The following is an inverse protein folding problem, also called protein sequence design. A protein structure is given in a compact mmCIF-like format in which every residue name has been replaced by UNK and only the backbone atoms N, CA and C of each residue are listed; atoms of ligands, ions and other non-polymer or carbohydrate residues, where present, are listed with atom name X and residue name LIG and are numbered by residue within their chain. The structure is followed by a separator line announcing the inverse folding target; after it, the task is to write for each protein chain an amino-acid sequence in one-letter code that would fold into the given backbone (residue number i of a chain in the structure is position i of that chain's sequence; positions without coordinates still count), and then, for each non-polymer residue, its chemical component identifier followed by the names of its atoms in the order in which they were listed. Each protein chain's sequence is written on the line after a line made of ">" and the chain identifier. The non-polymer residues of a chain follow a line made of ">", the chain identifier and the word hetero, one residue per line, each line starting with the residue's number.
data_IF_806761978349
#
_entry.id   IF_806761978349
#
_cell.length_a   1.000
_cell.length_b   1.000
_cell.length_c   1.000
_cell.angle_alpha   90.00
_cell.angle_beta   90.00
_cell.angle_gamma   90.00
#
_symmetry.space_group_name_H-M   'P 1'
#
loop_
_entity.id
_entity.type
_entity.pdbx_description
1 polymer ?
#
# COMPACT_ATOMS: atom_id res chain seq x y z
N UNK A 1 -33.37 23.52 65.85
CA UNK A 1 -33.25 21.62 65.36
C UNK A 1 -34.34 21.50 64.52
N UNK A 2 -34.80 22.20 63.42
CA UNK A 2 -35.77 21.52 62.30
C UNK A 2 -34.65 21.82 61.27
N UNK A 3 -33.45 22.08 61.01
CA UNK A 3 -32.80 23.33 59.84
C UNK A 3 -32.11 22.43 59.41
N UNK A 4 -31.28 21.20 59.85
CA UNK A 4 -30.56 20.13 60.18
C UNK A 4 -31.04 18.88 59.46
N UNK A 5 -31.98 18.63 59.45
CA UNK A 5 -32.96 17.69 59.25
C UNK A 5 -33.24 17.73 57.62
N UNK A 6 -33.80 19.01 57.44
CA UNK A 6 -33.40 19.85 55.99
C UNK A 6 -32.48 18.79 55.02
N UNK A 7 -31.30 19.15 55.26
CA UNK A 7 -29.62 18.95 54.94
C UNK A 7 -29.67 17.92 54.83
N UNK A 8 -29.71 16.40 55.52
CA UNK A 8 -29.74 15.33 55.53
C UNK A 8 -30.81 14.66 54.07
N UNK A 9 -32.32 15.31 53.69
CA UNK A 9 -32.63 14.85 52.97
C UNK A 9 -32.16 14.86 51.21
N UNK A 10 -31.33 16.31 51.34
CA UNK A 10 -31.00 16.69 49.95
C UNK A 10 -29.54 15.67 49.86
N UNK A 11 -28.51 15.32 50.32
CA UNK A 11 -27.81 14.64 50.36
C UNK A 11 -28.05 12.89 49.90
N UNK A 12 -29.54 12.79 49.94
CA UNK A 12 -29.32 11.00 49.54
C UNK A 12 -29.88 11.25 47.94
N UNK A 13 -30.06 12.50 47.14
CA UNK A 13 -30.48 12.28 45.84
C UNK A 13 -29.45 12.52 44.96
N UNK A 14 -28.22 12.78 45.76
CA UNK A 14 -26.77 12.89 44.50
C UNK A 14 -26.28 11.60 44.20
N UNK A 15 -25.75 10.50 45.12
CA UNK A 15 -26.14 9.17 45.64
C UNK A 15 -26.14 8.20 44.41
N UNK A 16 -27.44 8.41 44.04
CA UNK A 16 -28.11 7.61 42.57
C UNK A 16 -27.65 8.31 41.77
N UNK A 17 -27.12 9.76 41.14
CA UNK A 17 -26.93 9.89 39.36
C UNK A 17 -26.23 8.49 38.74
N UNK A 18 -26.61 8.14 37.86
CA UNK A 18 -25.68 7.09 37.30
C UNK A 18 -24.72 7.60 37.11
N UNK A 19 -23.30 7.06 37.41
CA UNK A 19 -21.91 7.71 37.11
C UNK A 19 -21.63 7.49 35.40
N UNK A 20 -21.59 8.61 35.02
CA UNK A 20 -21.61 8.81 33.55
C UNK A 20 -20.52 7.80 33.01
N UNK A 21 -20.57 6.67 33.02
CA UNK A 21 -19.32 5.69 32.57
C UNK A 21 -18.88 6.37 31.58
N UNK A 22 -17.57 6.80 31.52
CA UNK A 22 -16.96 7.11 29.79
C UNK A 22 -16.81 6.12 29.15
N UNK A 23 -17.33 6.05 28.29
CA UNK A 23 -17.67 4.86 27.42
C UNK A 23 -16.42 4.39 27.21
N UNK A 24 -15.30 3.63 27.45
CA UNK A 24 -14.15 3.00 27.27
C UNK A 24 -13.57 3.34 25.91
N UNK A 25 -13.00 4.07 25.48
CA UNK A 25 -13.05 4.45 24.15
C UNK A 25 -12.52 2.96 23.60
N UNK A 26 -13.58 2.06 23.02
CA UNK A 26 -13.28 0.83 22.18
C UNK A 26 -11.84 1.23 21.41
N UNK A 27 -10.79 0.94 21.40
CA UNK A 27 -9.68 1.39 20.58
C UNK A 27 -10.22 0.71 18.94
N UNK A 28 -11.02 0.53 18.79
CA UNK A 28 -11.87 0.63 17.04
C UNK A 28 -11.76 2.66 16.99
N UNK A 29 -11.85 3.00 17.68
CA UNK A 29 -11.78 4.38 17.08
C UNK A 29 -10.45 4.94 17.05
N UNK A 30 -9.34 4.54 16.74
CA UNK A 30 -7.94 5.39 16.54
C UNK A 30 -7.46 5.57 15.53
N UNK A 31 -8.17 4.56 14.43
CA UNK A 31 -7.80 4.48 12.75
C UNK A 31 -9.07 5.19 11.90
N UNK A 32 -10.16 5.34 12.36
CA UNK A 32 -10.88 5.14 11.13
C UNK A 32 -11.05 6.76 10.61
N UNK A 33 -10.08 7.59 11.21
CA UNK A 33 -10.00 8.50 9.94
C UNK A 33 -8.31 8.23 9.27
N UNK A 34 -7.74 7.41 9.44
CA UNK A 34 -6.15 7.28 8.91
C UNK A 34 -6.59 6.98 7.41
N UNK A 35 -5.23 7.61 6.98
CA UNK A 35 -5.29 8.08 4.99
C UNK A 35 -5.28 6.41 5.04
N UNK A 36 -6.38 6.36 3.74
CA UNK A 36 -6.98 4.92 2.77
C UNK A 36 -8.50 4.46 3.51
N UNK A 37 -8.84 4.87 4.78
CA UNK A 37 -10.17 4.77 5.03
C UNK A 37 -11.11 5.52 3.79
N UNK A 38 -11.55 5.23 3.23
CA UNK A 38 -12.65 5.70 2.08
C UNK A 38 -13.81 5.08 1.98
N UNK A 39 -14.99 5.76 1.52
CA UNK A 39 -16.16 5.20 1.04
C UNK A 39 -15.66 4.15 -0.14
N UNK A 40 -16.13 3.21 -0.44
CA UNK A 40 -17.68 2.63 0.16
C UNK A 40 -17.35 2.10 1.46
N UNK A 41 -15.95 1.86 1.91
CA UNK A 41 -15.77 0.54 2.89
C UNK A 41 -15.68 1.28 4.38
N UNK A 42 -14.94 2.56 4.10
CA UNK A 42 -14.42 3.25 5.59
C UNK A 42 -13.02 2.41 5.64
N UNK A 43 -13.08 2.43 7.14
CA UNK A 43 -12.23 1.88 7.98
C UNK A 43 -12.67 0.19 7.41
N UNK A 44 -11.62 -0.74 7.02
CA UNK A 44 -11.71 -2.04 6.98
C UNK A 44 -10.69 -2.78 7.42
N UNK A 45 -11.24 -3.27 8.46
CA UNK A 45 -10.16 -4.09 9.74
C UNK A 45 -10.85 -5.34 10.18
N UNK A 46 -11.49 -6.31 9.49
CA UNK A 46 -12.46 -8.00 9.73
C UNK A 46 -11.39 -8.48 10.55
N UNK A 47 -9.94 -8.51 10.54
CA UNK A 47 -9.49 -9.69 11.30
C UNK A 47 -8.82 -9.00 12.62
N UNK A 48 -9.19 -7.92 12.97
CA UNK A 48 -8.74 -7.28 14.08
C UNK A 48 -7.57 -6.72 14.22
N UNK A 49 -6.84 -6.71 12.78
CA UNK A 49 -4.98 -6.49 12.89
C UNK A 49 -4.69 -5.27 13.81
N UNK A 50 -5.21 -4.51 13.73
CA UNK A 50 -4.57 -3.30 14.37
C UNK A 50 -5.90 -2.55 15.44
N UNK A 51 -6.79 -3.20 16.34
CA UNK A 51 -7.59 -3.94 17.22
C UNK A 51 -6.73 -3.59 19.20
N UNK A 52 -5.42 -3.82 19.12
CA UNK A 52 -4.34 -3.44 19.84
C UNK A 52 -4.46 -1.61 20.16
N UNK A 53 -4.40 -0.93 19.23
CA UNK A 53 -4.17 0.68 19.11
C UNK A 53 -2.74 0.90 19.08
N UNK A 54 -1.64 -0.29 18.39
CA UNK A 54 -0.37 0.20 18.69
C UNK A 54 -0.35 0.53 17.00
N UNK A 55 0.37 2.05 17.62
CA UNK A 55 0.75 2.97 16.31
C UNK A 55 2.09 2.21 15.25
N UNK A 56 2.74 1.93 15.90
CA UNK A 56 4.16 0.82 15.68
C UNK A 56 3.78 0.17 14.56
N UNK A 57 3.16 -0.67 15.10
CA UNK A 57 2.67 -1.46 14.27
C UNK A 57 1.45 -1.52 12.86
N UNK A 58 0.43 -0.09 12.91
CA UNK A 58 -0.27 0.48 12.10
C UNK A 58 0.74 0.71 10.98
N UNK A 59 2.06 2.22 11.64
CA UNK A 59 2.76 2.27 10.23
C UNK A 59 3.61 1.21 10.26
N UNK A 60 4.15 0.23 10.68
CA UNK A 60 4.50 -0.81 9.76
C UNK A 60 3.49 -1.47 8.75
N UNK A 61 2.62 -1.68 9.06
CA UNK A 61 1.67 -2.38 8.01
C UNK A 61 1.48 -1.49 6.94
N UNK A 62 0.98 -0.25 7.09
CA UNK A 62 1.04 1.07 6.00
C UNK A 62 2.19 1.18 5.42
N UNK A 63 3.42 0.75 6.13
CA UNK A 63 4.76 1.04 4.95
C UNK A 63 4.61 -0.19 4.34
N UNK A 64 3.87 -1.44 4.40
CA UNK A 64 4.26 -2.77 4.10
C UNK A 64 3.05 -2.82 2.98
N UNK A 65 2.06 -2.29 3.55
CA UNK A 65 0.69 -1.79 2.12
C UNK A 65 1.21 -1.02 1.16
N UNK A 66 2.12 -0.12 1.24
CA UNK A 66 2.48 1.04 0.30
C UNK A 66 3.42 0.23 -0.83
N UNK A 67 4.51 -0.99 -0.44
CA UNK A 67 5.49 -1.13 -0.52
C UNK A 67 4.79 -2.24 -1.37
N UNK A 68 4.07 -2.93 -1.41
CA UNK A 68 3.48 -4.15 -2.02
C UNK A 68 2.65 -3.78 -3.29
N UNK A 69 1.89 -2.12 -2.61
CA UNK A 69 1.20 -1.84 -3.94
C UNK A 69 2.02 -1.18 -5.00
N UNK A 70 3.12 -0.13 -4.76
CA UNK A 70 3.84 0.19 -5.24
C UNK A 70 4.32 -1.18 -6.20
N UNK A 71 4.86 -1.89 -6.16
CA UNK A 71 5.41 -2.90 -7.00
C UNK A 71 4.28 -3.30 -7.77
N UNK A 72 2.86 -4.01 -7.17
CA UNK A 72 2.08 -4.09 -7.98
C UNK A 72 1.74 -3.03 -9.24
N UNK A 73 1.54 -2.13 -8.76
CA UNK A 73 1.30 -0.94 -9.96
C UNK A 73 2.28 -0.94 -11.04
N UNK A 74 3.59 -0.98 -10.61
CA UNK A 74 4.50 -1.22 -11.97
C UNK A 74 4.69 -2.51 -12.28
N UNK A 75 4.45 -3.80 -11.86
CA UNK A 75 4.00 -4.75 -12.45
C UNK A 75 2.66 -5.40 -13.43
N UNK A 76 1.73 -4.23 -12.69
CA UNK A 76 0.52 -4.47 -13.61
C UNK A 76 0.96 -3.54 -15.02
N UNK A 77 0.98 -2.33 -15.20
CA UNK A 77 1.49 -1.32 -16.18
C UNK A 77 2.38 -2.31 -17.16
N UNK A 78 3.72 -2.93 -16.45
CA UNK A 78 4.81 -3.85 -17.10
C UNK A 78 4.01 -5.05 -18.01
N UNK A 79 2.98 -5.59 -17.71
CA UNK A 79 2.05 -6.42 -18.10
C UNK A 79 1.65 -5.95 -19.04
N UNK A 80 0.61 -4.86 -18.98
CA UNK A 80 -0.14 -4.19 -20.17
C UNK A 80 0.80 -4.18 -21.35
N UNK A 81 1.79 -3.39 -20.80
CA UNK A 81 2.56 -2.58 -22.08
C UNK A 81 3.78 -3.61 -22.69
N UNK A 82 3.80 -4.65 -21.94
CA UNK A 82 4.84 -5.85 -22.79
C UNK A 82 3.80 -6.33 -23.82
N UNK A 83 2.44 -6.81 -23.43
CA UNK A 83 1.74 -7.60 -23.72
C UNK A 83 0.73 -6.81 -24.91
N UNK A 84 0.62 -5.39 -24.93
CA UNK A 84 0.53 -4.69 -26.21
C UNK A 84 1.29 -4.84 -27.37
N UNK A 85 2.78 -5.06 -26.79
CA UNK A 85 3.80 -4.86 -28.11
C UNK A 85 4.74 -3.94 -28.15
N UNK A 86 4.75 -2.77 -26.90
CA UNK A 86 5.35 -1.80 -26.83
C UNK A 86 6.99 -2.56 -25.94
N UNK A 87 8.08 -2.48 -26.81
CA UNK A 87 9.28 -2.97 -26.30
C UNK A 87 10.40 -2.09 -26.87
N UNK A 88 11.76 -1.85 -26.10
CA UNK A 88 12.44 -1.34 -26.18
C UNK A 88 13.12 -1.38 -27.73
N UNK A 89 13.38 -0.47 -28.95
CA UNK A 89 14.18 -0.41 -30.22
C UNK A 89 15.47 -1.38 -29.46
N UNK A 90 15.99 -2.65 -30.96
CA UNK A 90 17.21 -2.38 -30.74
C UNK A 90 17.47 -4.36 -29.87
N UNK A 91 18.90 -4.45 -29.47
CA UNK A 91 19.29 -6.02 -28.78
C UNK A 91 19.45 -5.76 -27.52
N UNK A 92 18.69 -6.73 -26.82
CA UNK A 92 19.16 -6.87 -25.74
C UNK A 92 20.84 -7.31 -25.01
N UNK A 93 21.41 -7.77 -26.06
CA UNK A 93 22.56 -8.07 -26.01
C UNK A 93 23.19 -8.13 -26.74
N UNK A 94 24.86 -8.91 -26.88
CA UNK A 94 25.64 -8.73 -28.33
C UNK A 94 25.67 -9.89 -28.97
N UNK A 95 24.32 -10.35 -28.70
CA UNK A 95 24.36 -12.09 -29.53
C UNK A 95 23.26 -11.61 -30.68
N UNK A 96 23.04 -10.12 -30.57
CA UNK A 96 21.74 -9.69 -31.47
C UNK A 96 20.06 -10.07 -31.01
N UNK A 97 20.17 -10.84 -29.43
CA UNK A 97 18.81 -11.03 -29.25
C UNK A 97 17.69 -9.66 -29.18
N UNK A 98 16.60 -9.51 -29.99
CA UNK A 98 16.13 -8.08 -29.76
C UNK A 98 14.95 -8.38 -28.76
N UNK A 99 14.93 -6.61 -27.95
CA UNK A 99 13.37 -6.93 -27.09
C UNK A 99 12.70 -7.33 -27.22
N UNK A 100 12.08 -7.40 -28.52
CA UNK A 100 11.02 -7.87 -28.87
C UNK A 100 10.30 -9.99 -29.11
N UNK A 101 11.90 -10.02 -29.06
CA UNK A 101 11.86 -11.55 -29.05
C UNK A 101 11.35 -12.15 -27.84
N UNK A 102 11.97 -11.71 -26.66
CA UNK A 102 11.22 -12.22 -25.31
C UNK A 102 10.16 -12.51 -24.88
N UNK A 103 9.52 -13.18 -24.25
CA UNK A 103 7.88 -13.90 -24.09
C UNK A 103 7.86 -12.50 -22.84
N UNK A 104 6.19 -12.88 -22.92
CA UNK A 104 5.54 -11.76 -21.78
C UNK A 104 5.44 -13.03 -20.49
N UNK A 105 5.54 -12.02 -19.33
CA UNK A 105 4.41 -12.63 -18.52
C UNK A 105 5.33 -13.63 -17.61
N UNK A 106 5.42 -14.92 -16.97
CA UNK A 106 6.16 -15.70 -16.09
C UNK A 106 6.97 -16.59 -17.08
N UNK A 107 6.99 -16.64 -18.61
CA UNK A 107 7.93 -17.02 -19.45
C UNK A 107 9.02 -16.32 -19.51
N UNK A 108 8.42 -15.18 -19.61
CA UNK A 108 9.81 -14.22 -19.34
C UNK A 108 11.00 -14.49 -18.38
N UNK A 109 10.76 -14.80 -16.94
CA UNK A 109 11.46 -15.05 -15.77
C UNK A 109 11.85 -16.76 -15.96
N UNK A 110 11.01 -17.09 -16.55
CA UNK A 110 11.26 -19.00 -16.87
C UNK A 110 10.24 -19.25 -17.54
N UNK A 111 11.02 -19.75 -18.74
CA UNK A 111 10.67 -20.31 -19.91
C UNK A 111 12.10 -20.59 -21.26
N UNK A 112 11.57 -21.65 -22.29
CA UNK A 112 12.33 -21.76 -23.08
C UNK A 112 13.45 -20.74 -23.51
N UNK A 113 12.50 -19.61 -23.93
CA UNK A 113 13.21 -18.22 -24.56
C UNK A 113 13.17 -17.07 -22.99
N UNK A 114 13.59 -17.37 -22.18
CA UNK A 114 13.58 -16.55 -20.91
C UNK A 114 14.90 -15.55 -20.79
N UNK A 115 14.86 -14.48 -20.43
CA UNK A 115 16.05 -13.66 -20.07
C UNK A 115 16.98 -14.37 -19.35
N UNK A 116 18.55 -14.15 -19.47
CA UNK A 116 19.85 -14.65 -19.77
C UNK A 116 19.85 -14.94 -18.03
N UNK A 117 19.56 -16.28 -17.33
CA UNK A 117 20.16 -15.98 -15.59
C UNK A 117 20.94 -14.88 -14.94
N UNK A 118 22.23 -14.55 -15.99
CA UNK A 118 23.14 -12.99 -15.32
C UNK A 118 22.59 -11.50 -15.88
N UNK A 119 21.67 -11.96 -16.96
CA UNK A 119 20.63 -10.59 -16.47
C UNK A 119 19.76 -10.66 -15.74
N UNK A 120 19.14 -11.27 -15.12
CA UNK A 120 18.24 -11.59 -13.95
C UNK A 120 19.18 -11.07 -12.80
N UNK A 121 19.97 -11.63 -12.68
CA UNK A 121 21.11 -11.35 -11.46
C UNK A 121 21.30 -9.81 -11.13
N UNK A 122 21.68 -9.66 -12.74
CA UNK A 122 22.32 -7.81 -12.19
C UNK A 122 20.87 -7.18 -11.63
N UNK A 123 19.41 -7.29 -12.49
CA UNK A 123 18.12 -6.87 -11.84
C UNK A 123 18.45 -7.27 -10.19
N UNK A 124 18.20 -8.12 -9.89
CA UNK A 124 18.38 -8.00 -8.62
C UNK A 124 18.84 -8.12 -7.84
N UNK A 125 20.51 -7.98 -8.00
CA UNK A 125 21.24 -7.01 -7.57
C UNK A 125 21.77 -6.04 -7.35
N UNK A 126 20.89 -5.24 -7.93
CA UNK A 126 20.74 -3.63 -8.79
C UNK A 126 19.63 -3.25 -7.34
N UNK A 127 18.49 -4.02 -7.14
CA UNK A 127 17.38 -3.94 -6.66
C UNK A 127 17.74 -4.36 -4.86
N UNK A 128 18.30 -5.21 -4.89
CA UNK A 128 18.70 -5.45 -3.37
C UNK A 128 19.83 -3.90 -2.99
N UNK A 129 20.69 -3.59 -4.07
CA UNK A 129 21.34 -2.39 -3.35
C UNK A 129 20.81 -0.99 -2.98
N UNK A 130 19.13 -0.79 -3.89
CA UNK A 130 18.40 -0.14 -3.46
C UNK A 130 17.53 -0.35 -2.51
N UNK A 131 17.39 -1.41 -2.03
CA UNK A 131 16.05 -1.89 -1.19
C UNK A 131 17.58 -1.67 0.41
N UNK A 132 18.75 -2.04 0.11
CA UNK A 132 19.47 -1.90 1.23
C UNK A 132 20.27 -0.65 2.03
N UNK A 133 20.26 0.45 0.56
CA UNK A 133 20.94 1.81 0.66
C UNK A 133 20.06 3.25 0.53
N UNK A 134 18.81 3.04 -0.38
CA UNK A 134 18.25 4.26 -0.73
C UNK A 134 16.38 3.86 0.06
N UNK A 135 15.93 2.83 -0.26
CA UNK A 135 14.47 2.80 0.04
C UNK A 135 14.87 2.49 1.35
N UNK A 136 15.62 3.51 2.28
CA UNK A 136 15.24 2.98 3.65
C UNK A 136 14.39 4.48 3.92
N UNK A 137 13.84 4.85 5.34
CA UNK A 137 13.64 5.84 6.11
C UNK A 137 14.79 6.05 6.31
N UNK A 138 15.53 6.95 6.21
CA UNK A 138 16.81 7.60 6.61
C UNK A 138 16.96 8.97 7.42
N UNK A 139 15.96 9.57 7.23
CA UNK A 139 15.93 10.60 7.07
C UNK A 139 14.85 11.49 8.42
N UNK A 140 14.08 10.74 8.65
CA UNK A 140 12.51 10.54 9.42
C UNK A 140 11.41 11.28 7.96
N UNK A 141 11.07 10.74 7.21
CA UNK A 141 10.61 11.12 5.89
C UNK A 141 9.08 11.47 6.45
N UNK A 142 8.83 12.74 6.00
CA UNK A 142 7.15 13.34 6.12
C UNK A 142 6.20 12.67 6.72
N UNK A 143 6.50 11.44 6.01
CA UNK A 143 4.93 9.60 5.97
C UNK A 143 6.03 8.76 5.67
N UNK A 144 5.24 7.67 6.40
CA UNK A 144 5.86 6.31 6.24
C UNK A 144 5.66 6.20 4.81
N UNK A 145 6.55 5.68 4.18
CA UNK A 145 7.50 5.18 2.49
C UNK A 145 8.02 6.63 2.32
N UNK A 146 7.78 7.39 2.44
CA UNK A 146 8.33 8.59 1.71
C UNK A 146 10.17 8.42 1.58
N UNK A 147 10.13 8.09 0.19
CA UNK A 147 11.64 7.60 0.13
C UNK A 147 12.53 8.77 -0.64
N UNK A 148 11.44 10.27 -0.56
CA UNK A 148 12.74 11.41 -1.40
C UNK A 148 13.78 11.73 -0.31
N UNK A 149 13.88 11.40 0.77
CA UNK A 149 14.87 11.64 1.68
C UNK A 149 15.49 13.17 1.45
N UNK A 150 15.00 14.04 1.26
CA UNK A 150 15.17 15.47 0.86
C UNK A 150 15.85 15.53 -0.26
N UNK A 151 16.06 14.56 -1.37
CA UNK A 151 16.84 14.34 -2.24
C UNK A 151 16.10 15.19 -3.67
N UNK A 152 15.08 14.27 -3.30
CA UNK A 152 14.14 15.04 -4.77
C UNK A 152 12.92 15.18 -4.51
N UNK A 153 12.52 16.47 -4.89
CA UNK A 153 11.62 17.35 -4.46
C UNK A 153 10.75 17.36 -6.08
N UNK A 154 9.85 16.51 -6.21
CA UNK A 154 8.86 17.29 -8.15
C UNK A 154 7.98 18.06 -7.78
N UNK A 155 8.58 19.26 -6.99
CA UNK A 155 6.95 20.23 -6.63
C UNK A 155 5.79 19.61 -5.33
N UNK A 156 6.26 18.86 -4.71
CA UNK A 156 5.60 18.26 -3.59
C UNK A 156 5.45 18.57 -2.05
N UNK A 157 6.33 19.76 -1.82
CA UNK A 157 6.43 20.76 -1.08
C UNK A 157 5.48 21.90 -1.70
N UNK A 158 4.78 22.26 -3.12
CA UNK A 158 4.11 23.23 -3.61
C UNK A 158 2.77 22.76 -2.78
N UNK A 159 2.19 21.43 -2.77
CA UNK A 159 0.89 21.25 -2.58
C UNK A 159 0.21 21.69 -1.48
N UNK A 160 -0.64 21.74 -0.92
CA UNK A 160 -1.45 21.85 0.27
C UNK A 160 -1.74 20.77 1.15
N UNK A 161 -1.68 20.56 2.26
CA UNK A 161 -1.70 19.02 2.83
C UNK A 161 -2.88 18.69 2.59
N UNK A 162 -4.43 18.81 2.32
CA UNK A 162 -5.24 18.10 1.42
C UNK A 162 -4.81 17.78 0.77
N UNK A 163 -4.22 18.43 -0.24
CA UNK A 163 -3.85 17.93 -1.44
C UNK A 163 -2.77 16.65 -1.87
N UNK A 164 -1.59 16.45 -0.28
CA UNK A 164 -1.53 15.74 -0.05
C UNK A 164 -1.67 14.56 0.05
N UNK A 165 -2.84 14.75 1.15
CA UNK A 165 -3.44 13.49 1.58
C UNK A 165 -4.51 12.86 0.43
N UNK A 166 -5.37 13.98 -0.07
CA UNK A 166 -5.79 13.29 -1.36
C UNK A 166 -5.19 12.50 -2.05
N UNK A 167 -3.82 13.00 -2.48
CA UNK A 167 -2.96 12.24 -3.47
C UNK A 167 -2.48 10.90 -3.23
N UNK A 168 -1.74 10.89 -1.70
CA UNK A 168 -1.14 9.60 -0.82
C UNK A 168 -2.65 8.77 -0.60
N UNK A 169 -4.05 9.10 -0.61
CA UNK A 169 -5.21 8.44 -0.88
C UNK A 169 -4.91 7.65 -1.92
N UNK A 170 -5.16 8.38 -2.95
CA UNK A 170 -5.39 8.08 -4.69
C UNK A 170 -3.73 6.86 -5.39
N UNK A 171 -2.37 6.85 -4.38
CA UNK A 171 -1.71 6.32 -4.39
C UNK A 171 -1.98 4.97 -4.04
N UNK A 172 -2.53 4.94 -2.55
CA UNK A 172 -2.72 3.60 -2.43
C UNK A 172 -4.04 2.92 -2.42
N UNK A 173 -5.29 3.45 -3.30
CA UNK A 173 -5.81 2.78 -3.88
C UNK A 173 -5.80 2.06 -4.86
N UNK A 174 -4.88 2.96 -5.75
CA UNK A 174 -4.62 2.58 -6.78
C UNK A 174 -3.38 1.44 -6.65
N UNK A 175 -2.70 1.11 -5.95
CA UNK A 175 -1.71 0.15 -4.88
C UNK A 175 -2.90 -1.25 -4.88
N UNK A 176 -3.47 -1.05 -4.01
CA UNK A 176 -4.33 -1.87 -3.78
C UNK A 176 -5.43 -2.42 -4.42
N UNK A 177 -6.08 -2.03 -5.81
CA UNK A 177 -6.53 -2.46 -6.75
C UNK A 177 -5.63 -3.09 -7.79
N UNK A 178 -4.44 -2.60 -7.79
CA UNK A 178 -2.82 -3.28 -8.98
C UNK A 178 -2.67 -4.69 -8.43
N UNK A 179 -2.83 -4.50 -6.95
CA UNK A 179 -2.36 -5.77 -6.24
C UNK A 179 -3.35 -6.96 -6.76
N UNK A 180 -4.64 -7.20 -6.87
CA UNK A 180 -6.37 -7.49 -7.20
C UNK A 180 -5.14 -7.88 -8.79
N UNK A 181 -5.18 -6.21 -9.55
CA UNK A 181 -4.96 -7.22 -10.99
C UNK A 181 -3.84 -7.81 -11.38
N UNK A 182 -2.68 -7.46 -10.76
CA UNK A 182 -1.66 -8.25 -11.20
C UNK A 182 -1.44 -9.84 -10.52
N UNK A 183 -2.39 -10.44 -9.71
CA UNK A 183 -2.83 -11.32 -9.36
C UNK A 183 -3.58 -11.79 -9.66
N UNK A 184 -4.74 -11.35 -10.35
CA UNK A 184 -5.44 -11.80 -11.68
C UNK A 184 -4.80 -12.11 -12.65
N UNK A 185 -3.97 -11.94 -13.49
CA UNK A 185 -3.29 -11.73 -14.77
C UNK A 185 -1.67 -13.48 -14.53
N UNK A 186 -1.75 -12.77 -13.65
CA UNK A 186 -0.53 -14.45 -12.80
C UNK A 186 -1.29 -15.32 -12.74
N UNK A 187 -2.76 -15.57 -12.16
CA UNK A 187 -3.36 -16.91 -12.07
C UNK A 187 -4.18 -17.22 -13.59
N UNK A 188 -4.28 -16.29 -14.18
CA UNK A 188 -5.13 -16.46 -15.34
C UNK A 188 -4.09 -16.84 -16.48
N UNK A 189 -2.82 -16.94 -16.70
CA UNK A 189 -1.78 -16.86 -17.21
C UNK A 189 -1.14 -18.01 -16.86
N UNK A 190 -1.44 -19.08 -16.00
CA UNK A 190 -1.40 -20.51 -15.66
C UNK A 190 -2.84 -21.33 -15.88
N UNK A 191 -3.40 -20.83 -15.72
CA UNK A 191 -4.90 -21.07 -16.05
C UNK A 191 -5.19 -21.53 -17.50
N UNK A 192 -4.80 -20.91 -18.06
CA UNK A 192 -4.62 -20.58 -19.74
C UNK A 192 -5.92 -20.08 -19.59
N UNK A 193 -6.03 -19.11 -21.16
CA UNK A 193 -7.47 -18.79 -21.70
C UNK A 193 -7.12 -17.04 -22.21
N UNK A 194 -8.09 -16.30 -22.51
CA UNK A 194 -8.37 -15.13 -23.15
C UNK A 194 -9.31 -13.86 -22.28
N UNK A 195 -7.86 -13.05 -21.28
CA UNK A 195 -8.39 -11.98 -20.58
C UNK A 195 -9.11 -11.29 -21.02
N UNK A 196 -10.16 -10.15 -21.12
CA UNK A 196 -10.43 -8.99 -21.31
C UNK A 196 -9.36 -7.88 -21.55
N UNK A 197 -8.70 -6.92 -22.70
CA UNK A 197 -8.00 -6.14 -22.37
C UNK A 197 -6.49 -6.84 -22.89
N UNK A 198 -5.99 -8.08 -22.23
CA UNK A 198 -4.57 -8.16 -21.73
C UNK A 198 -4.66 -9.71 -23.36
N UNK A 199 -5.60 -9.97 -24.02
CA UNK A 199 -5.53 -11.18 -24.89
C UNK A 199 -5.51 -12.37 -24.26
N UNK A 200 -4.58 -13.69 -25.37
CA UNK A 200 -4.79 -14.81 -24.81
C UNK A 200 -3.62 -14.57 -23.79
N UNK A 201 -3.87 -15.18 -22.49
CA UNK A 201 -2.35 -15.45 -21.98
C UNK A 201 -1.96 -17.28 -21.90
#
# INVERSE_FOLDING_TARGET
>A
MKSAIFASLIATAAAFAPAQQKAASTSLNAFEDALGAQPPLGFFDPLGLVESGDQEQFDRLRFVEIKHGRIAMLAFLGQITTRYGVHLPGDIDKSGDAFASFPNGWAAIQGPDAIPGGGLAQILAFIAVLELSIMKDITGGEFVGDFRNDYIDFGWDKFSEEAKLSKRAIELNNGRAAMFGILGLMVHEQLGGSVPIVGEL
#
